data_IF_873782424633
#
_entry.id   IF_873782424633
#
_cell.length_a   1.000
_cell.length_b   1.000
_cell.length_c   1.000
_cell.angle_alpha   90.00
_cell.angle_beta   90.00
_cell.angle_gamma   90.00
#
_symmetry.space_group_name_H-M   'P 1'
#
loop_
_entity.id
_entity.type
_entity.pdbx_description
1 polymer ?
#
# COMPACT_ATOMS: atom_id res chain seq x y z
N UNK A 1 -13.26 16.80 12.03
CA UNK A 1 -14.02 15.94 11.90
C UNK A 1 -12.92 15.47 10.84
N UNK A 2 -11.86 14.66 10.88
CA UNK A 2 -11.37 14.23 9.71
C UNK A 2 -12.35 14.09 8.38
N UNK A 3 -11.76 14.74 6.64
CA UNK A 3 -12.73 15.39 5.87
C UNK A 3 -12.27 13.81 5.13
N UNK A 4 -11.47 12.76 5.48
CA UNK A 4 -10.78 11.71 4.96
C UNK A 4 -11.87 10.73 4.67
N UNK A 5 -12.45 10.44 3.77
CA UNK A 5 -13.51 9.19 3.24
C UNK A 5 -13.34 8.37 2.30
N UNK A 6 -13.56 7.11 1.81
CA UNK A 6 -13.95 6.23 0.57
C UNK A 6 -13.58 7.25 -0.96
N UNK A 7 -14.10 8.24 -0.95
CA UNK A 7 -14.42 8.96 -1.94
C UNK A 7 -12.71 10.40 -2.39
N UNK A 8 -12.29 9.99 -0.99
CA UNK A 8 -10.74 10.67 -1.27
C UNK A 8 -9.46 9.91 -1.75
N UNK A 9 -9.61 8.63 -1.87
CA UNK A 9 -8.97 7.56 -1.65
C UNK A 9 -8.03 7.98 -3.72
N UNK A 10 -7.03 8.24 -4.03
CA UNK A 10 -6.45 7.72 -5.23
C UNK A 10 -6.38 6.85 -5.54
N UNK A 11 -6.54 6.22 -6.85
CA UNK A 11 -6.21 4.75 -7.35
C UNK A 11 -5.04 4.67 -8.15
N UNK A 12 -4.58 3.54 -8.23
CA UNK A 12 -3.29 3.29 -9.33
C UNK A 12 -3.21 2.08 -10.47
N UNK A 13 -3.04 2.41 -11.22
CA UNK A 13 -3.01 1.18 -12.29
C UNK A 13 -1.85 0.23 -12.15
N UNK A 14 -2.13 -1.00 -12.57
CA UNK A 14 -0.88 -1.85 -12.49
C UNK A 14 0.26 -1.45 -12.96
N UNK A 15 0.18 -0.86 -14.49
CA UNK A 15 0.66 -0.47 -15.19
C UNK A 15 1.35 0.70 -14.81
N UNK A 16 0.71 1.77 -14.05
CA UNK A 16 1.31 2.94 -13.27
C UNK A 16 2.07 2.70 -12.78
N UNK A 17 2.11 1.31 -11.82
CA UNK A 17 2.69 0.91 -10.82
C UNK A 17 4.19 0.40 -11.33
N UNK A 18 3.63 -0.26 -12.09
CA UNK A 18 5.04 -1.37 -13.23
C UNK A 18 6.00 -0.16 -13.91
N UNK A 19 5.74 0.83 -14.17
CA UNK A 19 6.17 1.57 -14.82
C UNK A 19 7.41 2.45 -13.63
N UNK A 20 6.62 2.53 -12.70
CA UNK A 20 7.94 3.18 -11.32
C UNK A 20 9.44 2.11 -11.44
N UNK A 21 9.39 1.12 -11.95
CA UNK A 21 10.40 0.42 -11.61
C UNK A 21 11.80 0.61 -12.61
N UNK A 22 12.33 1.02 -11.93
CA UNK A 22 13.87 1.25 -13.07
C UNK A 22 14.82 1.81 -12.36
N UNK A 23 15.87 0.22 -12.19
CA UNK A 23 15.10 -0.89 -12.37
C UNK A 23 14.62 -1.82 -11.14
N UNK A 24 14.17 -1.25 -10.38
CA UNK A 24 13.65 -1.83 -9.35
C UNK A 24 12.64 -0.44 -8.63
N UNK A 25 12.06 -0.61 -7.45
CA UNK A 25 11.07 0.16 -7.17
C UNK A 25 11.60 1.08 -6.12
N UNK A 26 11.30 2.50 -6.32
CA UNK A 26 12.11 3.76 -6.38
C UNK A 26 12.09 3.41 -4.66
N UNK A 27 13.06 3.96 -3.92
CA UNK A 27 13.14 4.21 -2.19
C UNK A 27 11.86 4.80 -1.68
N UNK A 28 11.68 5.91 -2.17
CA UNK A 28 10.51 6.85 -2.34
C UNK A 28 9.24 6.23 -1.92
N UNK A 29 9.04 5.48 -2.75
CA UNK A 29 7.89 4.64 -3.02
C UNK A 29 7.61 3.25 -1.91
N UNK A 30 6.76 3.13 -1.20
CA UNK A 30 5.98 1.51 -0.48
C UNK A 30 4.77 1.23 -1.01
N UNK A 31 5.17 -0.43 -0.94
CA UNK A 31 3.83 -1.03 -1.78
C UNK A 31 3.54 -1.55 0.00
N UNK A 32 2.26 -1.41 -0.21
CA UNK A 32 1.75 -2.07 1.56
C UNK A 32 0.65 -3.72 0.91
N UNK A 33 1.25 -4.79 1.34
CA UNK A 33 0.38 -5.66 0.94
C UNK A 33 -0.51 -5.92 2.21
N UNK A 34 -1.93 -5.89 2.27
CA UNK A 34 -2.83 -6.47 3.21
C UNK A 34 -3.52 -7.43 3.03
N UNK A 35 -3.05 -8.30 2.45
CA UNK A 35 -3.28 -9.96 2.25
C UNK A 35 -3.45 -10.65 3.63
N UNK A 36 -4.41 -11.69 3.89
CA UNK A 36 -4.04 -12.20 4.90
C UNK A 36 -3.51 -13.73 4.42
N UNK A 37 -4.26 -14.70 4.69
CA UNK A 37 -3.60 -16.35 4.41
C UNK A 37 -3.69 -16.35 2.63
N UNK A 38 -4.33 -15.03 1.95
CA UNK A 38 -4.56 -15.25 0.66
C UNK A 38 -2.86 -14.81 -0.14
N UNK A 39 -2.04 -13.89 0.62
CA UNK A 39 -0.78 -13.85 0.44
C UNK A 39 -0.41 -14.84 -0.63
N UNK A 40 -0.18 -16.05 -0.22
CA UNK A 40 0.43 -17.37 -0.87
C UNK A 40 0.31 -17.09 -2.36
N UNK A 41 1.36 -17.74 -3.03
CA UNK A 41 1.19 -17.80 -4.62
C UNK A 41 1.74 -16.30 -5.48
N UNK A 42 2.69 -15.29 -4.29
CA UNK A 42 3.29 -14.53 -4.93
C UNK A 42 3.06 -13.42 -4.51
N UNK A 43 4.20 -12.27 -4.45
CA UNK A 43 3.88 -10.77 -4.24
C UNK A 43 4.54 -9.69 -4.67
N UNK A 44 3.73 -8.53 -4.60
CA UNK A 44 4.94 -7.40 -5.39
C UNK A 44 6.37 -7.27 -5.18
N UNK A 45 7.25 -7.54 -5.87
CA UNK A 45 8.56 -6.96 -5.74
C UNK A 45 8.83 -6.04 -5.13
N UNK A 46 9.75 -6.06 -3.59
CA UNK A 46 9.45 -4.98 -2.66
C UNK A 46 8.44 -4.43 -1.86
N UNK A 47 7.69 -5.08 -2.04
CA UNK A 47 6.23 -5.08 -1.13
C UNK A 47 6.67 -5.39 0.31
N UNK A 48 6.11 -4.91 1.45
CA UNK A 48 5.46 -5.19 2.56
C UNK A 48 4.68 -5.69 2.74
N UNK A 49 4.63 -6.89 3.62
CA UNK A 49 3.24 -7.67 3.94
C UNK A 49 2.70 -7.13 5.46
N UNK A 50 1.49 -6.77 5.68
CA UNK A 50 1.16 -6.10 6.36
C UNK A 50 -0.11 -6.52 6.68
N UNK A 51 -0.48 -8.24 7.09
CA UNK A 51 -2.21 -8.24 7.29
C UNK A 51 -3.02 -7.61 7.36
N UNK A 52 -4.44 -7.81 7.07
CA UNK A 52 -5.13 -7.25 7.24
C UNK A 52 -5.92 -7.15 8.56
N UNK A 53 -5.70 -8.70 9.21
CA UNK A 53 -5.68 -8.86 10.38
C UNK A 53 -5.22 -8.41 11.95
N UNK A 54 -3.76 -7.84 11.17
CA UNK A 54 -2.91 -7.22 12.04
C UNK A 54 -2.85 -5.76 12.04
N UNK A 55 -3.37 -4.79 11.39
CA UNK A 55 -3.53 -3.54 10.53
C UNK A 55 -3.32 -2.88 11.75
N UNK A 56 -4.79 -2.92 12.55
CA UNK A 56 -4.86 -2.03 13.19
C UNK A 56 -3.89 -1.53 14.77
N UNK A 57 -2.84 -3.10 15.05
CA UNK A 57 -1.92 -2.52 16.11
C UNK A 57 -0.83 -2.68 15.46
N UNK A 58 -0.37 -2.52 13.80
CA UNK A 58 0.43 -1.93 13.17
C UNK A 58 0.95 -0.50 12.44
N UNK A 59 -0.47 -0.03 12.64
CA UNK A 59 -0.82 1.47 11.48
C UNK A 59 0.29 1.89 12.61
N UNK A 60 0.45 2.19 14.06
CA UNK A 60 1.43 3.66 14.50
C UNK A 60 2.86 3.57 14.14
N UNK A 61 3.05 2.15 13.86
CA UNK A 61 4.63 1.56 13.69
C UNK A 61 4.66 1.65 12.23
N UNK A 62 3.84 1.51 11.33
CA UNK A 62 3.66 1.68 10.00
C UNK A 62 4.08 2.96 9.70
N UNK A 63 3.16 3.89 10.32
CA UNK A 63 3.51 5.23 9.84
C UNK A 63 4.74 6.22 10.14
N UNK A 64 5.38 5.39 11.58
CA UNK A 64 6.34 5.89 11.75
C UNK A 64 7.78 5.25 10.70
N UNK A 65 7.60 4.42 10.28
CA UNK A 65 8.96 3.34 9.39
C UNK A 65 8.22 4.28 7.88
N UNK A 66 7.15 4.70 7.36
CA UNK A 66 6.83 5.19 5.75
C UNK A 66 6.81 6.73 6.12
N UNK A 67 7.19 7.43 7.20
CA UNK A 67 7.66 9.15 7.38
C UNK A 67 8.25 10.00 6.00
N UNK A 68 9.20 8.99 5.74
CA UNK A 68 10.04 9.21 4.66
C UNK A 68 9.75 8.98 3.05
N UNK A 69 8.74 8.35 2.92
CA UNK A 69 8.14 8.00 1.44
C UNK A 69 7.31 8.90 0.92
N UNK A 70 7.55 9.29 -0.70
CA UNK A 70 6.93 10.37 -0.76
C UNK A 70 5.52 9.43 -1.67
N UNK A 71 5.45 8.07 -2.19
CA UNK A 71 4.32 7.59 -2.48
C UNK A 71 4.01 6.21 -1.53
N UNK A 72 2.48 5.62 -1.30
CA UNK A 72 2.68 4.80 -0.57
C UNK A 72 1.39 4.05 -1.39
N UNK A 73 1.03 3.00 -1.31
CA UNK A 73 0.51 2.26 -1.85
C UNK A 73 0.12 1.15 -1.53
N UNK A 74 -1.32 0.96 -1.16
CA UNK A 74 -1.97 0.07 -0.29
C UNK A 74 -3.16 -1.26 -1.43
N UNK A 75 -2.37 -2.49 -1.45
CA UNK A 75 -3.14 -3.54 -1.76
C UNK A 75 -3.53 -4.73 -1.34
N UNK A 76 -4.84 -5.60 -1.72
CA UNK A 76 -5.42 -6.61 -0.92
C UNK A 76 -5.49 -7.74 -2.45
N UNK A 77 -6.27 -8.97 -2.38
CA UNK A 77 -6.00 -10.12 -3.44
C UNK A 77 -7.12 -8.82 -4.74
N UNK A 78 -7.94 -8.36 -4.36
CA UNK A 78 -8.98 -7.87 -5.99
C UNK A 78 -9.21 -5.60 -5.15
N UNK A 79 -8.25 -5.67 -4.56
CA UNK A 79 -8.24 -4.10 -3.50
C UNK A 79 -9.63 -3.51 -3.70
N UNK A 80 -11.12 -4.37 -2.71
CA UNK A 80 -12.38 -4.02 -3.36
C UNK A 80 -12.83 -3.44 -1.72
N UNK A 81 -12.06 -3.90 -0.41
CA UNK A 81 -12.80 -3.82 0.66
C UNK A 81 -11.00 -3.62 1.50
N UNK A 82 -10.37 -4.51 1.75
CA UNK A 82 -9.36 -4.78 2.56
C UNK A 82 -8.26 -3.31 2.26
N UNK A 83 -7.69 -3.51 0.81
CA UNK A 83 -7.20 -2.49 -0.06
C UNK A 83 -7.48 -1.16 0.68
N UNK A 84 -8.32 -1.07 0.30
CA UNK A 84 -9.10 0.57 0.68
C UNK A 84 -9.73 0.71 1.81
N UNK A 85 -9.67 -0.20 2.89
CA UNK A 85 -10.01 -0.20 4.42
C UNK A 85 -8.75 0.67 4.71
N UNK A 86 -7.73 -0.49 3.92
CA UNK A 86 -6.47 0.00 5.17
C UNK A 86 -5.58 1.57 4.93
N UNK A 87 -5.54 1.69 3.79
CA UNK A 87 -5.48 3.07 2.98
C UNK A 87 -5.81 4.27 3.71
N UNK A 88 -7.23 4.24 4.02
CA UNK A 88 -8.47 4.88 4.89
C UNK A 88 -7.69 4.83 6.09
N UNK A 89 -7.71 3.93 7.14
CA UNK A 89 -7.15 3.92 7.93
C UNK A 89 -6.10 4.33 8.51
N UNK A 90 -4.50 4.33 7.32
CA UNK A 90 -3.42 4.50 7.58
C UNK A 90 -3.39 6.65 7.36
N UNK A 91 -4.42 6.88 6.38
CA UNK A 91 -4.20 8.38 6.16
C UNK A 91 -4.91 9.00 7.71
N UNK A 92 -5.91 8.48 7.97
CA UNK A 92 -6.63 9.22 9.23
C UNK A 92 -6.24 9.06 10.30
N UNK A 93 -5.35 7.81 10.65
CA UNK A 93 -4.05 7.63 12.05
C UNK A 93 -3.08 8.61 11.60
N UNK A 94 -2.51 8.73 10.33
CA UNK A 94 -1.81 9.85 9.95
C UNK A 94 -1.81 11.27 10.02
N UNK A 95 -2.92 11.61 9.89
CA UNK A 95 -3.64 13.14 9.89
C UNK A 95 -3.71 13.16 11.44
N UNK A 96 -4.46 12.45 12.46
CA UNK A 96 -4.47 12.14 13.99
C UNK A 96 -3.08 12.55 14.45
N UNK A 97 -1.91 12.35 14.29
CA UNK A 97 -0.69 12.13 14.69
C UNK A 97 0.16 13.10 14.12
N UNK A 98 -0.09 13.37 12.92
CA UNK A 98 -0.23 15.15 12.57
C UNK A 98 -0.09 16.28 13.14
N UNK A 99 -1.55 16.75 13.33
CA UNK A 99 -2.70 17.08 14.23
C UNK A 99 -2.05 17.24 15.65
N UNK A 100 -2.14 16.07 16.44
CA UNK A 100 -1.20 16.07 17.70
C UNK A 100 0.20 16.57 17.97
N UNK A 101 0.91 16.54 16.89
CA UNK A 101 2.21 17.43 16.99
C UNK A 101 2.23 19.50 16.62
N UNK A 102 1.19 19.74 16.57
CA UNK A 102 1.33 20.85 15.95
C UNK A 102 0.31 21.56 17.02
N UNK A 103 -0.78 21.08 17.81
CA UNK A 103 -1.57 21.47 19.49
C UNK A 103 -0.25 21.67 20.21
N UNK A 104 0.64 20.86 20.24
CA UNK A 104 1.58 20.87 21.40
C UNK A 104 2.94 21.22 21.11
N UNK A 105 3.18 21.90 20.20
CA UNK A 105 4.36 22.57 20.05
C UNK A 105 4.31 24.40 19.82
N UNK A 106 4.19 25.13 20.49
CA UNK A 106 4.79 26.48 20.45
C UNK A 106 6.18 26.80 20.53
N UNK A 107 6.46 27.35 18.99
CA UNK A 107 7.65 27.69 18.43
C UNK A 107 8.78 26.61 18.58
N UNK A 108 9.06 25.44 17.36
CA UNK A 108 10.32 25.57 17.11
C UNK A 108 10.17 24.95 15.48
N UNK A 109 10.46 26.22 14.69
CA UNK A 109 10.46 25.94 13.38
C UNK A 109 11.46 24.97 13.28
N UNK A 110 11.25 24.00 13.11
CA UNK A 110 11.77 22.65 12.37
C UNK A 110 10.95 22.78 10.67
N UNK A 111 11.91 23.10 10.23
CA UNK A 111 11.31 22.88 8.73
C UNK A 111 11.35 21.67 8.36
N UNK A 112 10.35 20.60 8.40
CA UNK A 112 9.94 19.56 8.57
C UNK A 112 8.62 19.92 7.55
N UNK A 113 9.54 20.17 5.86
CA UNK A 113 8.36 20.42 5.05
C UNK A 113 8.02 19.31 4.72
N UNK A 114 7.17 18.62 5.11
CA UNK A 114 5.72 17.49 5.50
C UNK A 114 5.07 17.69 3.92
N UNK A 115 6.45 17.07 2.76
CA UNK A 115 5.87 16.60 1.52
C UNK A 115 4.66 15.67 2.11
N UNK A 116 3.35 16.47 1.24
CA UNK A 116 2.10 15.94 1.38
C UNK A 116 2.28 14.37 0.71
N UNK A 117 2.40 13.24 1.43
CA UNK A 117 3.04 11.29 1.08
C UNK A 117 1.72 11.23 0.51
N UNK A 118 1.34 10.75 -0.84
CA UNK A 118 0.36 10.63 -1.53
C UNK A 118 0.32 8.78 -1.30
N UNK A 119 -1.30 8.74 -1.24
CA UNK A 119 -1.44 7.42 -0.89
C UNK A 119 -2.12 6.97 -1.84
N UNK A 120 -2.27 5.83 -2.71
CA UNK A 120 -3.03 5.09 -3.61
C UNK A 120 -3.49 3.56 -2.77
N UNK A 121 -4.39 3.42 -3.79
CA UNK A 121 -5.08 1.95 -3.40
C UNK A 121 -4.54 1.65 -4.71
N UNK A 122 -4.16 0.49 -5.17
CA UNK A 122 -4.02 -0.56 -6.40
C UNK A 122 -4.83 -1.14 -7.15
N UNK A 123 -5.40 -0.72 -8.28
CA UNK A 123 -6.46 -1.54 -8.85
C UNK A 123 -6.61 -2.69 -9.36
N UNK A 124 -7.34 -3.69 -8.60
CA UNK A 124 -7.42 -4.83 -8.95
C UNK A 124 -6.73 -5.78 -8.18
N UNK A 125 -6.11 -5.70 -7.14
CA UNK A 125 -5.14 -5.93 -6.26
C UNK A 125 -4.03 -6.83 -6.70
N UNK A 126 -3.55 -7.94 -6.61
CA UNK A 126 -2.79 -8.34 -6.73
C UNK A 126 -3.26 -9.74 -7.58
N UNK A 127 -4.64 -9.78 -7.79
CA UNK A 127 -5.14 -10.75 -8.90
C UNK A 127 -4.90 -10.21 -9.92
N UNK A 128 -5.27 -8.63 -10.47
CA UNK A 128 -5.46 -8.16 -11.90
C UNK A 128 -3.71 -8.06 -12.05
N UNK A 129 -2.56 -7.91 -10.69
CA UNK A 129 -1.23 -8.01 -10.88
C UNK A 129 -0.51 -8.96 -11.54
N UNK A 130 -1.32 -10.13 -11.24
CA UNK A 130 -0.70 -11.46 -11.58
C UNK A 130 -0.91 -12.09 -12.84
N UNK A 131 -1.74 -11.47 -13.04
CA UNK A 131 -2.44 -12.08 -14.47
C UNK A 131 -1.39 -11.04 -16.10
N UNK A 132 -0.92 -10.09 -15.42
CA UNK A 132 0.40 -9.39 -16.41
C UNK A 132 1.44 -9.58 -16.30
N UNK A 133 1.60 -9.43 -15.03
CA UNK A 133 3.03 -9.78 -14.23
C UNK A 133 3.36 -10.64 -13.28
N UNK A 134 2.89 -11.28 -13.16
CA UNK A 134 3.07 -13.12 -12.31
C UNK A 134 4.27 -13.58 -12.69
N UNK A 135 4.76 -13.93 -14.15
CA UNK A 135 6.05 -14.52 -14.33
C UNK A 135 6.86 -13.71 -14.51
N UNK A 136 6.90 -12.51 -14.15
CA UNK A 136 7.69 -11.02 -14.36
C UNK A 136 8.89 -10.90 -12.90
N UNK A 137 10.00 -11.74 -12.39
CA UNK A 137 10.91 -11.40 -11.98
C UNK A 137 10.97 -10.68 -11.22
N UNK A 138 11.34 -9.68 -12.19
CA UNK A 138 11.83 -7.92 -12.24
C UNK A 138 10.41 -6.94 -11.14
N UNK A 139 9.55 -7.21 -11.26
CA UNK A 139 8.00 -7.15 -10.91
C UNK A 139 7.89 -7.59 -9.93
N UNK A 140 7.63 -9.33 -9.53
CA UNK A 140 6.76 -10.03 -9.04
C UNK A 140 7.82 -10.83 -8.44
N UNK A 141 8.18 -11.17 -7.07
CA UNK A 141 8.48 -12.27 -6.35
C UNK A 141 7.98 -13.39 -5.85
N UNK A 142 8.46 -14.52 -5.74
CA UNK A 142 7.63 -15.77 -5.08
C UNK A 142 6.69 -16.03 -5.96
N UNK A 143 6.36 -16.35 -7.03
CA UNK A 143 5.47 -16.24 -8.17
C UNK A 143 5.36 -17.80 -8.07
N UNK A 144 3.52 -18.65 -7.47
CA UNK A 144 3.67 -19.62 -8.10
C UNK A 144 2.73 -19.87 -8.65
N UNK A 145 2.91 -20.38 -10.36
CA UNK A 145 1.93 -20.42 -11.18
C UNK A 145 0.82 -21.38 -11.43
N UNK A 146 0.94 -22.11 -10.37
CA UNK A 146 0.05 -23.32 -10.40
C UNK A 146 -1.10 -23.07 -9.26
N UNK A 147 -0.06 -21.99 -8.45
CA UNK A 147 -1.94 -21.39 -6.86
C UNK A 147 -2.62 -21.15 -8.00
N UNK A 148 -2.58 -20.17 -9.30
CA UNK A 148 -3.31 -19.27 -9.79
C UNK A 148 -3.59 -20.23 -11.17
N UNK A 149 -3.66 -20.98 -12.02
CA UNK A 149 -3.88 -21.64 -12.91
C UNK A 149 -5.20 -22.69 -12.51
N UNK A 150 -4.42 -23.06 -11.28
CA UNK A 150 -5.97 -24.16 -10.64
C UNK A 150 -6.81 -23.44 -9.15
N UNK A 151 -6.48 -22.40 -9.24
CA UNK A 151 -6.97 -21.80 -8.04
C UNK A 151 -8.18 -20.59 -8.50
N UNK A 152 -8.37 -20.70 -9.97
CA UNK A 152 -9.45 -19.61 -10.31
C UNK A 152 -10.74 -20.40 -10.40
N UNK A 153 -12.01 -20.92 -10.05
CA UNK A 153 -13.03 -21.44 -9.88
C UNK A 153 -13.16 -21.14 -11.94
N UNK A 154 -13.11 -22.45 -12.70
CA UNK A 154 -13.55 -22.04 -13.58
C UNK A 154 -15.10 -21.69 -14.10
N UNK A 155 -15.37 -20.10 -14.81
CA UNK A 155 -16.60 -19.67 -14.89
C UNK A 155 -17.85 -20.63 -15.44
#
# INVERSE_FOLDING_TARGET
MSSINLTSLEHMTRESLASTFTPSLPSSTAIIDVRDSDHVGGHIKGSTWVPSSTLDHKIPELIRTLKDKDTVVFHCALSQQRGPSAALRYMRERERLTDARTESREEVHEKGSGKKQKVYVLEGGFTMWQEKYGENESLTEGYHKDVWEFGTPNH
#
